data_IF_908048669815
#
_entry.id   IF_908048669815
#
_cell.length_a   1.000
_cell.length_b   1.000
_cell.length_c   1.000
_cell.angle_alpha   90.00
_cell.angle_beta   90.00
_cell.angle_gamma   90.00
#
_symmetry.space_group_name_H-M   'P 1'
#
loop_
_entity.id
_entity.type
_entity.pdbx_description
1 polymer ?
#
# COMPACT_ATOMS: atom_id res chain seq x y z
N UNK A 1 -12.25 -10.39 8.86
CA UNK A 1 -11.09 -9.77 10.16
C UNK A 1 -10.44 -10.34 10.57
N UNK A 2 -9.08 -9.04 10.43
CA UNK A 2 -7.75 -9.36 11.09
C UNK A 2 -7.38 -8.68 12.46
N UNK A 3 -7.26 -9.12 13.76
CA UNK A 3 -6.86 -8.12 14.88
C UNK A 3 -5.65 -8.82 15.57
N UNK A 4 -4.52 -7.49 15.23
CA UNK A 4 -2.94 -7.70 15.74
C UNK A 4 -3.34 -7.20 17.25
N UNK A 5 -3.17 -8.09 18.02
CA UNK A 5 -3.03 -7.34 19.63
C UNK A 5 -1.35 -7.51 20.45
N UNK A 6 -0.84 -6.22 20.46
CA UNK A 6 0.43 -5.85 21.42
C UNK A 6 1.07 -6.41 20.68
N UNK A 7 1.93 -6.77 19.68
CA UNK A 7 2.60 -7.57 18.43
C UNK A 7 3.65 -7.51 19.27
N UNK A 8 5.01 -7.81 19.33
CA UNK A 8 6.34 -7.88 19.69
C UNK A 8 7.33 -8.59 19.07
N UNK A 9 8.07 -8.50 18.19
CA UNK A 9 8.87 -9.56 18.08
C UNK A 9 10.66 -9.24 18.31
N UNK A 10 11.55 -9.88 18.25
CA UNK A 10 12.56 -10.10 19.06
C UNK A 10 13.24 -10.85 18.05
N UNK A 11 14.59 -10.57 17.36
CA UNK A 11 15.46 -11.96 17.03
C UNK A 11 16.68 -11.43 17.67
N UNK A 12 17.05 -12.40 18.39
CA UNK A 12 18.45 -12.04 19.29
C UNK A 12 18.87 -10.67 20.36
N UNK A 13 19.49 -9.78 19.67
CA UNK A 13 19.36 -8.38 20.38
C UNK A 13 18.53 -7.25 19.44
N UNK A 14 18.15 -7.44 18.02
CA UNK A 14 17.22 -6.63 17.16
C UNK A 14 15.85 -6.72 17.54
N UNK A 15 15.13 -6.22 17.93
CA UNK A 15 13.50 -5.92 18.39
C UNK A 15 13.08 -5.22 17.08
N UNK A 16 12.25 -5.98 16.16
CA UNK A 16 11.82 -5.90 14.51
C UNK A 16 10.35 -5.13 14.92
N UNK A 17 9.76 -5.36 16.14
CA UNK A 17 8.26 -5.35 16.46
C UNK A 17 7.94 -4.96 17.55
N UNK A 18 7.23 -3.55 18.31
CA UNK A 18 7.46 -3.14 19.38
C UNK A 18 5.93 -2.77 19.35
N UNK A 19 5.00 -3.62 20.41
CA UNK A 19 3.59 -3.12 20.62
C UNK A 19 2.75 -3.34 19.91
N UNK A 20 2.50 -3.49 18.52
CA UNK A 20 1.74 -3.20 17.64
C UNK A 20 0.29 -3.57 17.63
N UNK A 21 -0.33 -3.05 17.52
CA UNK A 21 -2.25 -3.21 17.62
C UNK A 21 -3.09 -2.81 16.22
N UNK A 22 -3.76 -3.60 15.79
CA UNK A 22 -4.69 -2.44 14.46
C UNK A 22 -5.60 -3.78 14.43
N UNK A 23 -6.34 -3.14 13.43
CA UNK A 23 -7.59 -4.45 12.54
C UNK A 23 -7.70 -3.86 11.46
N UNK A 24 -7.69 -4.97 10.61
CA UNK A 24 -8.22 -5.20 8.96
C UNK A 24 -9.45 -5.59 9.10
N UNK A 25 -10.40 -4.63 8.65
CA UNK A 25 -11.83 -4.45 8.47
C UNK A 25 -11.70 -5.88 6.95
N UNK A 26 -12.80 -6.75 7.90
CA UNK A 26 -13.43 -7.60 6.28
C UNK A 26 -13.99 -7.01 5.28
N UNK A 27 -13.29 -7.77 3.94
CA UNK A 27 -13.31 -6.57 2.47
C UNK A 27 -12.89 -5.56 2.42
N UNK A 28 -11.66 -4.65 3.18
CA UNK A 28 -11.28 -3.78 3.13
C UNK A 28 -10.30 -4.14 2.05
N UNK A 29 -9.50 -3.30 1.75
CA UNK A 29 -7.98 -2.93 1.11
C UNK A 29 -7.48 -2.12 2.30
N UNK A 30 -6.66 -2.67 3.11
CA UNK A 30 -5.52 -1.81 4.01
C UNK A 30 -4.11 -1.74 3.45
N UNK A 31 -3.52 -0.64 3.70
CA UNK A 31 -1.93 -0.09 3.06
C UNK A 31 -1.20 -0.32 4.29
N UNK A 32 0.12 -0.89 4.39
CA UNK A 32 0.96 -1.05 5.24
C UNK A 32 1.68 -0.56 4.81
N UNK A 33 2.41 1.21 5.29
CA UNK A 33 2.91 2.09 4.61
C UNK A 33 4.59 1.77 5.87
N UNK A 34 5.72 2.01 5.08
CA UNK A 34 6.81 2.77 5.96
C UNK A 34 7.89 1.78 5.17
N UNK A 35 9.25 2.66 5.93
CA UNK A 35 10.20 2.70 4.99
C UNK A 35 10.57 1.28 5.13
N UNK A 36 11.81 0.54 3.96
CA UNK A 36 12.76 -0.42 4.08
C UNK A 36 13.13 -0.72 5.88
N UNK A 37 12.67 -1.68 6.74
CA UNK A 37 13.19 -2.38 7.95
C UNK A 37 12.46 -2.00 9.00
N UNK A 38 11.21 -1.09 8.44
CA UNK A 38 10.33 -0.77 9.48
C UNK A 38 9.35 -1.83 10.19
N UNK A 39 9.69 -3.19 9.32
CA UNK A 39 9.00 -4.36 9.90
C UNK A 39 7.51 -5.26 9.65
N UNK A 40 7.51 -4.42 8.34
CA UNK A 40 6.21 -5.01 7.63
C UNK A 40 6.45 -6.33 6.98
N UNK A 41 7.53 -6.63 6.33
CA UNK A 41 7.32 -8.24 6.11
C UNK A 41 7.53 -9.21 7.81
N UNK A 42 8.33 -8.64 8.44
CA UNK A 42 8.17 -9.49 10.28
C UNK A 42 6.53 -9.52 10.18
N UNK A 43 6.01 -8.21 10.65
CA UNK A 43 4.67 -8.30 10.62
C UNK A 43 3.67 -9.26 9.93
N UNK A 44 3.99 -9.07 8.28
CA UNK A 44 2.92 -10.00 7.65
C UNK A 44 3.10 -12.16 7.95
N UNK A 45 4.29 -12.13 8.20
CA UNK A 45 5.03 -13.49 8.46
C UNK A 45 4.39 -13.74 9.80
N UNK A 46 4.34 -13.04 10.81
CA UNK A 46 3.23 -13.59 11.86
C UNK A 46 2.27 -13.31 11.94
N UNK A 47 0.93 -12.59 10.57
CA UNK A 47 -0.11 -12.53 10.65
C UNK A 47 -0.57 -13.88 9.94
N UNK A 48 -0.24 -14.75 8.93
CA UNK A 48 -0.06 -15.51 8.17
C UNK A 48 0.46 -16.73 9.00
N UNK A 49 1.13 -16.50 10.44
CA UNK A 49 1.03 -18.28 11.23
C UNK A 49 2.56 -18.68 10.52
N UNK A 50 3.38 -18.10 9.55
CA UNK A 50 4.54 -18.63 9.15
C UNK A 50 5.73 -18.40 10.30
N UNK A 51 5.68 -17.26 10.62
CA UNK A 51 6.69 -16.87 12.30
C UNK A 51 6.06 -16.72 13.28
N UNK A 52 6.42 -16.73 14.21
CA UNK A 52 6.04 -16.92 15.51
C UNK A 52 6.22 -15.40 16.18
N UNK A 53 5.47 -14.86 16.85
CA UNK A 53 5.69 -13.60 17.50
C UNK A 53 6.31 -14.11 19.00
N UNK A 54 6.54 -12.66 19.62
CA UNK A 54 7.65 -12.66 20.96
C UNK A 54 7.15 -12.62 21.68
N UNK A 55 5.89 -11.78 21.81
CA UNK A 55 4.42 -11.48 22.30
C UNK A 55 3.51 -10.63 21.60
N UNK A 56 2.27 -10.71 22.22
CA UNK A 56 1.00 -10.35 21.56
C UNK A 56 0.36 -11.62 21.09
N UNK A 57 -1.01 -11.47 20.16
CA UNK A 57 -1.76 -12.49 19.34
C UNK A 57 -2.08 -11.80 18.14
N UNK A 58 -2.05 -12.67 17.14
CA UNK A 58 -3.18 -11.88 15.91
C UNK A 58 -3.95 -13.43 15.68
N UNK A 59 -5.45 -12.66 15.28
CA UNK A 59 -6.36 -13.66 15.45
C UNK A 59 -6.75 -13.16 13.80
N UNK A 60 -7.26 -14.11 12.94
CA UNK A 60 -7.72 -14.09 11.32
C UNK A 60 -9.16 -14.91 11.45
N UNK A 61 -9.77 -14.04 11.28
CA UNK A 61 -11.51 -14.57 11.28
C UNK A 61 -12.19 -15.40 13.16
N UNK A 62 -11.32 -14.71 13.88
CA UNK A 62 -11.41 -15.86 15.18
C UNK A 62 -10.49 -16.56 15.51
N UNK A 63 -9.96 -17.43 14.81
CA UNK A 63 -8.57 -18.15 14.65
C UNK A 63 -7.25 -17.51 15.08
N UNK A 64 -6.71 -18.02 16.08
CA UNK A 64 -5.03 -17.76 16.57
C UNK A 64 -4.22 -17.98 15.58
N UNK A 65 -3.46 -17.11 14.90
CA UNK A 65 -2.93 -17.38 13.64
C UNK A 65 -1.47 -18.37 14.62
N UNK A 66 -1.00 -18.20 15.71
CA UNK A 66 0.43 -19.32 16.08
C UNK A 66 -0.21 -20.56 16.09
N UNK A 67 -1.85 -20.78 16.91
CA UNK A 67 -1.85 -22.13 17.23
C UNK A 67 -2.59 -22.77 16.10
N UNK A 68 -3.43 -22.13 15.22
CA UNK A 68 -4.27 -22.90 14.23
C UNK A 68 -3.72 -22.42 12.69
N UNK A 69 -2.29 -22.11 12.87
CA UNK A 69 -1.05 -22.25 11.23
C UNK A 69 -1.97 -22.68 9.97
N UNK A 70 -2.23 -23.87 10.17
CA UNK A 70 -2.80 -24.43 8.84
C UNK A 70 -3.75 -24.20 8.57
N UNK A 71 -5.12 -24.34 9.29
CA UNK A 71 -6.55 -23.33 9.24
C UNK A 71 -6.07 -22.00 8.59
N UNK A 72 -5.90 -21.01 9.21
CA UNK A 72 -5.26 -19.23 8.70
C UNK A 72 -3.91 -19.45 7.38
N UNK A 73 -3.60 -20.81 7.68
CA UNK A 73 -2.73 -20.71 5.70
C UNK A 73 -3.58 -20.89 4.79
N UNK A 74 -4.83 -21.51 4.98
CA UNK A 74 -5.67 -22.38 4.07
C UNK A 74 -6.49 -20.83 3.76
N UNK A 75 -6.66 -20.01 4.29
CA UNK A 75 -7.70 -19.17 4.19
C UNK A 75 -6.67 -17.83 3.79
N UNK A 76 -5.70 -18.15 3.80
CA UNK A 76 -4.51 -16.53 3.32
C UNK A 76 -3.55 -16.85 2.00
N UNK A 77 -3.90 -16.31 1.11
CA UNK A 77 -2.68 -16.08 -0.11
C UNK A 77 -2.17 -15.31 0.49
N UNK A 78 -0.51 -14.99 0.26
CA UNK A 78 0.46 -14.63 0.36
C UNK A 78 1.77 -14.34 -0.55
N UNK A 79 1.79 -13.52 -1.13
CA UNK A 79 3.12 -12.90 -1.95
C UNK A 79 4.04 -12.05 -1.34
N UNK A 80 5.08 -12.53 -0.85
CA UNK A 80 6.49 -11.90 -0.90
C UNK A 80 6.91 -11.32 -1.71
N UNK A 81 8.05 -10.50 -1.88
CA UNK A 81 9.10 -9.91 -2.64
C UNK A 81 9.13 -10.34 -3.57
N UNK A 82 9.85 -12.00 -3.04
CA UNK A 82 10.48 -12.88 -4.20
C UNK A 82 9.55 -13.83 -4.63
N UNK A 83 8.40 -13.30 -5.40
CA UNK A 83 7.16 -14.17 -5.89
C UNK A 83 7.30 -16.26 -5.82
N UNK A 84 8.03 -16.74 -4.83
CA UNK A 84 8.35 -18.05 -4.20
C UNK A 84 8.21 -18.89 -5.40
N UNK A 85 8.94 -18.69 -6.92
CA UNK A 85 8.70 -19.72 -8.20
C UNK A 85 9.67 -20.74 -8.30
N UNK A 86 9.44 -21.53 -8.96
CA UNK A 86 10.36 -22.61 -8.98
C UNK A 86 11.14 -21.97 -10.74
N UNK A 87 11.92 -21.82 -10.98
CA UNK A 87 12.50 -21.02 -11.78
C UNK A 87 13.27 -22.04 -12.85
N UNK A 88 12.97 -23.42 -12.50
CA UNK A 88 13.80 -24.50 -13.35
C UNK A 88 12.25 -25.14 -14.56
N UNK A 89 11.33 -24.91 -13.47
CA UNK A 89 10.38 -25.20 -14.42
C UNK A 89 9.67 -24.09 -15.24
N UNK A 90 8.28 -24.45 -15.63
CA UNK A 90 7.33 -23.66 -17.11
C UNK A 90 6.56 -23.01 -15.74
N UNK A 91 6.26 -21.95 -16.12
CA UNK A 91 4.94 -21.44 -15.34
C UNK A 91 3.67 -22.44 -15.37
N UNK A 92 3.05 -23.06 -16.13
CA UNK A 92 2.28 -24.29 -16.05
C UNK A 92 2.04 -25.21 -14.84
N UNK A 93 3.88 -25.44 -14.78
CA UNK A 93 4.33 -26.53 -13.99
C UNK A 93 3.94 -26.02 -12.65
N UNK A 94 4.87 -24.58 -12.23
CA UNK A 94 4.29 -24.11 -10.96
C UNK A 94 2.85 -24.16 -10.60
N UNK A 95 2.32 -23.60 -11.38
CA UNK A 95 0.53 -23.39 -11.25
C UNK A 95 0.05 -24.64 -10.67
N UNK A 96 0.88 -25.96 -11.81
CA UNK A 96 0.07 -27.40 -10.90
C UNK A 96 0.95 -27.81 -10.15
N UNK A 97 2.07 -27.47 -9.66
CA UNK A 97 2.72 -27.87 -8.46
C UNK A 97 2.35 -27.55 -7.14
N UNK A 98 2.09 -26.22 -7.12
CA UNK A 98 1.38 -25.51 -5.89
C UNK A 98 -0.18 -25.75 -5.59
N UNK A 99 -1.03 -26.11 -7.08
CA UNK A 99 -2.44 -26.80 -6.97
C UNK A 99 -2.25 -28.14 -5.98
N UNK A 100 -1.27 -29.24 -6.21
CA UNK A 100 -1.14 -30.36 -6.03
C UNK A 100 -0.79 -30.17 -4.30
N UNK A 101 0.07 -29.06 -4.00
CA UNK A 101 -0.11 -28.68 -2.71
C UNK A 101 -0.35 -28.20 -2.21
N UNK A 102 -1.73 -27.73 -2.73
CA UNK A 102 -2.81 -27.25 -1.52
C UNK A 102 -3.83 -28.10 -2.25
N UNK A 103 -4.22 -29.62 -2.40
CA UNK A 103 -4.65 -30.73 -2.26
C UNK A 103 -5.81 -30.41 -3.72
N UNK A 104 -5.82 -29.40 -4.55
CA UNK A 104 -6.79 -29.15 -5.28
C UNK A 104 -7.14 -30.14 -6.49
N UNK A 105 -8.30 -30.86 -6.11
CA UNK A 105 -8.71 -31.95 -7.06
C UNK A 105 -8.84 -30.68 -8.59
N UNK A 106 -9.21 -31.47 -9.63
CA UNK A 106 -9.28 -31.04 -10.80
C UNK A 106 -9.03 -29.76 -11.25
N UNK A 107 -7.29 -29.10 -10.68
CA UNK A 107 -7.11 -27.81 -10.54
C UNK A 107 -6.85 -27.43 -11.97
N UNK A 108 -7.17 -27.86 -13.20
CA UNK A 108 -6.97 -27.70 -14.58
C UNK A 108 -7.89 -26.09 -14.90
N UNK A 109 -8.98 -26.24 -14.62
CA UNK A 109 -9.91 -25.23 -14.83
C UNK A 109 -9.38 -24.29 -14.43
N UNK A 110 -8.98 -24.04 -13.08
CA UNK A 110 -8.47 -23.07 -12.36
C UNK A 110 -7.63 -22.24 -12.88
N UNK A 111 -6.30 -23.47 -13.27
CA UNK A 111 -5.29 -22.93 -13.68
C UNK A 111 -5.34 -22.40 -15.11
N UNK A 112 -6.39 -22.40 -16.03
CA UNK A 112 -6.42 -21.94 -17.12
C UNK A 112 -7.40 -20.46 -16.66
N UNK A 113 -8.48 -20.27 -15.88
CA UNK A 113 -9.28 -19.44 -14.78
C UNK A 113 -8.04 -18.12 -14.35
N UNK A 114 -6.84 -18.40 -14.76
CA UNK A 114 -5.72 -17.63 -13.44
C UNK A 114 -4.91 -17.16 -15.01
N UNK A 115 -4.54 -18.12 -15.56
CA UNK A 115 -3.75 -18.25 -17.09
C UNK A 115 -4.08 -17.24 -17.86
N UNK A 116 -5.71 -16.77 -17.79
CA UNK A 116 -6.17 -16.29 -18.64
C UNK A 116 -6.81 -14.69 -17.85
N UNK A 117 -6.82 -14.47 -16.88
CA UNK A 117 -7.00 -13.29 -15.73
C UNK A 117 -5.74 -12.62 -15.78
N UNK A 118 -4.37 -13.24 -15.13
CA UNK A 118 -2.85 -12.91 -15.18
C UNK A 118 -2.13 -12.59 -16.57
N UNK A 119 -2.86 -13.01 -17.80
CA UNK A 119 -2.32 -12.68 -19.29
C UNK A 119 -1.17 -13.64 -19.20
N UNK A 120 -0.96 -14.87 -18.99
CA UNK A 120 0.39 -15.71 -19.20
C UNK A 120 0.17 -16.57 -20.22
N UNK A 121 -0.61 -16.72 -20.96
CA UNK A 121 -0.80 -17.43 -22.60
C UNK A 121 0.30 -17.84 -22.88
N UNK A 122 0.59 -16.74 -23.35
CA UNK A 122 2.35 -16.98 -24.39
C UNK A 122 3.51 -17.35 -23.83
N UNK A 123 3.75 -17.30 -22.44
CA UNK A 123 4.61 -17.77 -22.37
C UNK A 123 4.62 -18.80 -20.59
N UNK A 124 3.23 -19.54 -20.71
CA UNK A 124 3.08 -20.48 -19.45
C UNK A 124 4.14 -21.95 -19.63
N UNK A 125 4.36 -21.97 -20.62
CA UNK A 125 5.10 -22.73 -21.30
C UNK A 125 6.66 -23.00 -21.34
N UNK A 126 7.02 -21.38 -20.79
CA UNK A 126 8.71 -21.28 -20.66
C UNK A 126 9.18 -21.49 -19.09
N UNK A 127 10.20 -21.67 -19.06
CA UNK A 127 11.02 -21.92 -17.86
C UNK A 127 10.79 -20.55 -17.02
N UNK A 128 10.12 -20.34 -15.85
CA UNK A 128 10.31 -19.18 -15.09
C UNK A 128 11.48 -18.34 -14.82
N UNK A 129 12.98 -18.75 -14.74
CA UNK A 129 14.10 -18.15 -15.10
C UNK A 129 14.33 -17.16 -15.71
N UNK A 130 13.73 -17.53 -17.20
CA UNK A 130 13.67 -16.04 -18.34
C UNK A 130 12.68 -15.33 -18.51
N UNK A 131 11.58 -15.73 -17.34
CA UNK A 131 10.66 -14.40 -17.07
C UNK A 131 11.41 -12.90 -16.65
N UNK A 132 10.46 -11.76 -17.40
CA UNK A 132 10.96 -10.76 -16.34
C UNK A 132 10.12 -10.62 -15.30
N UNK A 133 10.58 -9.25 -14.07
CA UNK A 133 9.78 -9.38 -12.78
C UNK A 133 8.74 -9.22 -13.60
N UNK A 134 8.26 -8.02 -14.68
CA UNK A 134 6.28 -8.47 -14.36
C UNK A 134 5.89 -9.71 -14.29
N UNK A 135 6.60 -10.93 -15.77
CA UNK A 135 6.06 -12.02 -15.61
C UNK A 135 5.95 -12.85 -14.27
N UNK A 136 7.00 -12.31 -13.81
CA UNK A 136 7.16 -13.66 -12.46
C UNK A 136 6.24 -12.77 -11.54
N UNK A 137 5.93 -11.64 -11.45
CA UNK A 137 4.86 -10.95 -10.50
C UNK A 137 3.53 -11.64 -10.95
N UNK A 138 2.91 -11.50 -12.29
CA UNK A 138 1.94 -12.10 -12.80
C UNK A 138 1.61 -13.24 -12.20
N UNK A 139 2.56 -14.21 -12.70
CA UNK A 139 2.67 -15.80 -12.26
C UNK A 139 2.43 -15.83 -10.56
N UNK A 140 2.90 -15.21 -9.70
CA UNK A 140 3.43 -15.36 -8.31
C UNK A 140 1.84 -14.79 -8.02
N UNK A 141 0.93 -13.93 -8.41
CA UNK A 141 -0.22 -13.44 -8.17
C UNK A 141 -1.37 -14.31 -8.60
N UNK A 142 -0.87 -15.17 -9.38
CA UNK A 142 -2.15 -16.61 -9.83
C UNK A 142 -2.05 -17.69 -9.47
N UNK A 143 -0.61 -17.87 -8.54
CA UNK A 143 0.03 -18.85 -7.57
C UNK A 143 -0.62 -18.93 -6.32
N UNK A 144 -0.45 -17.46 -5.53
CA UNK A 144 -1.48 -17.16 -4.40
C UNK A 144 -3.11 -17.29 -4.29
N UNK A 145 -3.57 -17.28 -5.60
CA UNK A 145 -5.03 -17.13 -5.73
C UNK A 145 -5.38 -18.73 -5.90
N UNK A 146 -4.69 -19.75 -6.41
CA UNK A 146 -4.76 -20.96 -6.39
C UNK A 146 -6.17 -21.84 -6.12
N UNK A 147 -6.48 -21.60 -4.85
CA UNK A 147 -6.75 -22.42 -3.66
C UNK A 147 -8.04 -21.36 -3.12
N UNK A 148 -8.38 -19.89 -3.51
CA UNK A 148 -9.56 -19.07 -3.54
C UNK A 148 -9.46 -18.50 -2.30
N UNK A 149 -8.02 -17.81 -1.53
CA UNK A 149 -8.40 -17.36 -0.01
C UNK A 149 -9.12 -16.05 -0.20
N UNK A 150 -9.86 -16.43 1.13
CA UNK A 150 -10.53 -14.90 1.51
C UNK A 150 -9.40 -13.66 1.57
N UNK A 151 -8.44 -13.74 2.04
CA UNK A 151 -7.39 -13.02 2.85
C UNK A 151 -6.44 -13.08 1.60
N UNK A 152 -5.72 -12.17 1.28
CA UNK A 152 -4.44 -11.56 0.34
C UNK A 152 -3.71 -10.96 1.04
N UNK A 153 -2.25 -11.20 1.30
CA UNK A 153 -1.36 -10.54 2.15
C UNK A 153 -0.11 -10.05 0.93
N UNK A 154 0.20 -8.85 0.52
CA UNK A 154 0.79 -8.90 -0.51
C UNK A 154 2.16 -7.43 -0.49
N UNK A 155 3.38 -8.38 0.36
CA UNK A 155 4.63 -7.92 0.86
C UNK A 155 5.22 -7.09 -0.45
N UNK A 156 5.34 -5.68 -0.93
CA UNK A 156 5.77 -4.76 -1.79
C UNK A 156 5.29 -5.47 -3.53
N UNK A 157 4.08 -5.80 -3.59
CA UNK A 157 3.65 -6.32 -5.19
C UNK A 157 3.97 -5.44 -6.47
N UNK A 158 4.16 -4.43 -6.32
CA UNK A 158 4.59 -3.01 -7.24
C UNK A 158 6.14 -3.06 -7.26
N UNK A 159 6.98 -3.20 -6.38
CA UNK A 159 8.57 -3.62 -6.14
C UNK A 159 9.06 -4.00 -7.69
N UNK A 160 10.08 -3.17 -8.43
CA UNK A 160 10.29 -3.28 -9.71
C UNK A 160 9.62 -3.35 -10.93
N UNK A 161 8.33 -3.50 -10.76
CA UNK A 161 7.97 -3.22 -12.23
C UNK A 161 7.95 -1.92 -12.82
N UNK A 162 7.83 -1.72 -13.74
CA UNK A 162 7.49 -0.41 -14.63
C UNK A 162 6.18 -0.11 -14.49
N UNK A 163 6.01 1.27 -14.86
CA UNK A 163 4.72 1.81 -14.65
C UNK A 163 3.58 1.43 -14.95
N UNK A 164 3.38 -0.02 -16.08
CA UNK A 164 2.64 -0.45 -16.74
C UNK A 164 1.99 -1.78 -15.73
N UNK A 165 3.01 -1.77 -15.37
CA UNK A 165 3.12 -2.95 -14.33
C UNK A 165 2.27 -3.12 -13.08
N UNK A 166 2.53 -1.59 -12.30
CA UNK A 166 2.43 -0.89 -11.51
C UNK A 166 0.52 -1.48 -11.30
N UNK A 167 0.16 -0.63 -12.66
CA UNK A 167 -1.38 0.21 -12.70
C UNK A 167 -1.95 -1.56 -12.87
N UNK A 168 -1.24 -2.43 -13.34
CA UNK A 168 -1.82 -3.77 -13.79
C UNK A 168 -1.97 -4.13 -12.21
N UNK A 169 -1.10 -4.25 -11.27
CA UNK A 169 -1.24 -5.13 -9.61
C UNK A 169 -2.44 -4.19 -8.87
N UNK A 170 -2.36 -2.49 -9.47
CA UNK A 170 -3.35 -1.87 -8.36
C UNK A 170 -5.08 -1.94 -9.19
N UNK A 171 -4.99 -2.81 -10.66
CA UNK A 171 -6.38 -2.81 -11.28
C UNK A 171 -6.63 -4.04 -10.42
N UNK A 172 -5.62 -5.51 -10.40
CA UNK A 172 -5.80 -6.37 -10.05
C UNK A 172 -6.33 -6.37 -8.58
N UNK A 173 -5.86 -5.87 -7.44
CA UNK A 173 -6.10 -5.77 -5.81
C UNK A 173 -7.72 -5.10 -6.34
N UNK A 174 -7.92 -3.92 -6.69
CA UNK A 174 -9.36 -3.44 -7.18
C UNK A 174 -10.42 -4.54 -7.03
N UNK A 175 -9.74 -4.99 -8.27
CA UNK A 175 -11.08 -5.87 -9.03
C UNK A 175 -10.92 -6.95 -8.29
N UNK A 176 -10.22 -7.64 -7.28
CA UNK A 176 -10.60 -8.57 -6.00
C UNK A 176 -11.40 -8.64 -4.98
N UNK A 177 -11.07 -7.09 -4.72
CA UNK A 177 -11.80 -6.51 -3.67
C UNK A 177 -12.97 -6.23 -4.05
N UNK A 178 -13.41 -5.64 -5.13
CA UNK A 178 -14.82 -5.10 -5.76
C UNK A 178 -15.50 -6.76 -5.89
N UNK A 179 -15.20 -7.04 -6.87
CA UNK A 179 -15.99 -8.75 -7.34
C UNK A 179 -16.05 -9.91 -6.53
N UNK A 180 -15.01 -9.75 -5.56
CA UNK A 180 -14.83 -11.34 -4.38
C UNK A 180 -14.74 -10.90 -3.01
N UNK A 181 -14.89 -9.39 -2.51
CA UNK A 181 -14.97 -9.04 -1.44
C UNK A 181 -14.25 -9.81 -0.42
N UNK A 182 -12.65 -9.55 -1.46
CA UNK A 182 -11.79 -9.88 -0.68
C UNK A 182 -11.01 -9.49 0.44
N UNK A 183 -10.47 -9.54 1.59
CA UNK A 183 -9.56 -8.81 2.88
C UNK A 183 -7.73 -8.72 2.18
N UNK A 184 -7.77 -7.80 1.82
CA UNK A 184 -6.39 -7.59 1.63
C UNK A 184 -5.92 -6.20 2.17
N UNK A 185 -4.54 -7.02 2.79
CA UNK A 185 -3.24 -6.06 3.25
C UNK A 185 -2.78 -5.83 2.11
N UNK A 186 -1.65 -4.72 1.95
CA UNK A 186 -0.86 -4.84 0.97
C UNK A 186 0.18 -3.68 1.75
N UNK A 187 1.83 -3.79 1.41
CA UNK A 187 2.82 -3.44 2.10
C UNK A 187 3.34 -2.52 0.75
N UNK A 188 3.67 -1.06 0.92
CA UNK A 188 4.37 -0.62 0.43
C UNK A 188 5.74 0.71 0.62
N UNK A 189 6.27 0.91 0.16
CA UNK A 189 7.36 1.96 0.91
C UNK A 189 6.94 2.90 -0.29
N UNK A 190 6.12 3.04 -1.52
CA UNK A 190 5.71 4.14 -2.14
C UNK A 190 4.08 4.51 -2.01
N UNK A 191 3.31 5.68 -1.24
CA UNK A 191 2.48 5.53 -0.78
C UNK A 191 1.48 6.17 -2.00
N UNK A 192 1.92 7.01 -2.75
CA UNK A 192 1.25 7.33 -4.20
C UNK A 192 0.60 6.22 -4.94
N UNK A 193 1.39 5.00 -4.81
CA UNK A 193 0.75 3.53 -5.61
C UNK A 193 -0.28 3.53 -5.19
N UNK A 194 -0.47 3.28 -3.29
CA UNK A 194 -1.77 2.90 -2.98
C UNK A 194 -2.61 3.51 -2.43
N UNK A 195 -2.63 5.02 -2.92
CA UNK A 195 -3.70 6.08 -2.74
C UNK A 195 -5.23 5.67 -3.60
N UNK A 196 -4.85 5.14 -4.62
CA UNK A 196 -5.49 4.99 -5.73
C UNK A 196 -6.64 3.97 -4.90
N UNK A 197 -6.11 2.59 -4.56
CA UNK A 197 -6.59 1.40 -3.72
C UNK A 197 -6.94 1.11 -2.86
N UNK A 198 -6.17 1.74 -1.80
CA UNK A 198 -6.71 1.48 -0.15
C UNK A 198 -7.62 2.12 0.55
N UNK A 199 -8.55 1.37 1.54
CA UNK A 199 -9.77 2.15 2.19
C UNK A 199 -8.97 2.66 3.27
N UNK A 200 -7.99 2.34 3.85
CA UNK A 200 -7.50 2.53 5.41
C UNK A 200 -5.94 2.55 5.16
N UNK A 201 -5.25 3.47 6.21
CA UNK A 201 -3.39 3.00 6.15
C UNK A 201 -2.95 2.85 7.58
N UNK A 202 -2.05 2.22 7.18
CA UNK A 202 -1.63 1.71 8.67
C UNK A 202 0.19 2.76 8.22
N UNK A 203 0.72 3.70 9.32
CA UNK A 203 2.03 3.61 9.22
C UNK A 203 2.77 3.59 10.15
N UNK A 204 4.10 2.87 9.53
CA UNK A 204 4.93 1.79 10.43
C UNK A 204 6.30 2.27 10.35
N UNK A 205 6.64 2.55 11.56
CA UNK A 205 8.26 3.20 11.71
C UNK A 205 9.04 2.73 12.41
N UNK A 206 10.51 2.01 12.96
CA UNK A 206 11.15 1.54 13.50
C UNK A 206 10.62 0.40 14.58
N UNK A 207 9.08 -0.16 13.92
CA UNK A 207 9.00 -1.54 14.30
C UNK A 207 7.26 -1.03 14.95
N UNK A 208 7.14 0.11 14.82
CA UNK A 208 5.81 0.30 15.50
C UNK A 208 5.08 1.48 14.74
N UNK A 209 3.45 1.19 14.90
CA UNK A 209 2.65 2.14 14.09
C UNK A 209 2.59 3.55 14.51
N UNK A 210 3.01 4.13 13.85
CA UNK A 210 2.85 5.84 14.10
C UNK A 210 1.86 6.66 13.91
N UNK A 211 0.80 5.82 12.65
CA UNK A 211 -0.11 6.95 12.42
C UNK A 211 -1.44 5.17 12.09
N UNK A 212 -2.35 5.91 11.81
CA UNK A 212 -3.37 5.05 11.24
C UNK A 212 -4.93 5.16 11.06
N UNK A 213 -5.53 5.03 10.21
CA UNK A 213 -6.81 5.56 9.65
C UNK A 213 -6.97 5.46 8.16
N UNK A 214 -8.38 6.04 7.61
CA UNK A 214 -8.43 6.65 6.53
C UNK A 214 -8.11 7.79 5.49
N UNK A 215 -7.93 7.97 4.46
CA UNK A 215 -7.15 9.32 3.76
C UNK A 215 -7.98 9.99 4.47
N UNK A 216 -9.29 10.20 4.51
CA UNK A 216 -9.89 11.92 5.21
C UNK A 216 -9.38 11.92 6.84
N UNK A 217 -9.40 10.79 7.64
CA UNK A 217 -8.89 11.22 9.11
C UNK A 217 -7.60 10.99 9.34
N UNK A 218 -6.78 11.03 8.22
CA UNK A 218 -5.83 10.83 9.07
C UNK A 218 -4.72 12.51 7.96
N UNK A 219 -5.49 12.68 6.76
CA UNK A 219 -5.30 14.39 6.19
C UNK A 219 -6.24 15.11 7.26
N UNK A 220 -7.24 14.74 7.96
CA UNK A 220 -7.84 15.56 9.08
C UNK A 220 -7.09 15.97 10.21
N UNK A 221 -6.43 15.33 10.08
CA UNK A 221 -5.46 15.80 11.25
C UNK A 221 -4.47 15.74 11.11
N UNK A 222 -3.88 16.18 10.31
CA UNK A 222 -2.23 17.20 9.71
C UNK A 222 -2.77 18.12 9.10
N UNK A 223 -3.63 18.53 8.18
CA UNK A 223 -4.49 19.43 7.89
C UNK A 223 -4.91 20.54 8.56
N UNK A 224 -4.09 21.23 9.73
CA UNK A 224 -4.72 22.30 10.42
C UNK A 224 -4.17 23.77 9.76
N UNK A 225 -3.28 23.78 8.11
CA UNK A 225 -3.11 24.94 7.81
C UNK A 225 -2.71 24.48 6.04
N UNK A 226 -4.30 24.63 5.03
CA UNK A 226 -3.72 24.71 4.20
C UNK A 226 -2.92 25.28 3.62
N UNK A 227 -1.80 24.85 2.51
CA UNK A 227 -1.06 25.54 1.40
C UNK A 227 -1.53 25.57 0.45
N UNK A 228 -1.88 26.42 -0.65
CA UNK A 228 -2.28 26.86 -1.73
C UNK A 228 -0.70 27.11 -2.57
N UNK A 229 -0.44 26.37 -3.27
CA UNK A 229 0.68 26.23 -4.31
C UNK A 229 -0.04 27.16 -5.59
N UNK A 230 0.23 28.84 -5.89
CA UNK A 230 0.18 29.03 -7.04
C UNK A 230 0.90 29.61 -8.17
N UNK A 231 0.52 29.48 -9.51
CA UNK A 231 1.35 29.54 -10.49
C UNK A 231 0.77 31.01 -11.32
N UNK A 232 1.34 31.89 -11.71
CA UNK A 232 0.78 32.90 -11.97
C UNK A 232 1.42 33.73 -12.52
N UNK A 233 0.89 34.62 -14.18
CA UNK A 233 1.39 35.84 -14.58
C UNK A 233 1.20 37.28 -13.70
N UNK A 234 1.74 37.45 -12.84
CA UNK A 234 1.72 38.96 -11.90
C UNK A 234 2.88 40.08 -12.06
N UNK A 235 2.29 40.97 -12.23
CA UNK A 235 2.85 42.45 -12.35
C UNK A 235 3.83 42.68 -10.60
N UNK A 236 5.03 43.26 -11.10
CA UNK A 236 6.08 43.48 -9.87
C UNK A 236 5.37 43.85 -8.59
N UNK A 237 5.76 43.18 -7.18
CA UNK A 237 4.79 43.40 -6.05
C UNK A 237 3.67 42.96 -5.72
N UNK A 238 3.19 42.15 -6.79
CA UNK A 238 1.81 41.45 -6.34
C UNK A 238 1.16 41.09 -5.11
N UNK A 239 2.21 40.39 -4.64
CA UNK A 239 2.66 39.76 -3.64
C UNK A 239 1.67 40.78 -2.15
N UNK A 240 1.82 41.90 -2.26
CA UNK A 240 1.62 43.35 -1.16
C UNK A 240 0.03 43.34 -1.65
N UNK A 241 -0.76 42.80 -2.73
CA UNK A 241 -1.97 43.21 -2.92
C UNK A 241 -3.23 41.69 -2.39
N UNK A 242 -2.37 41.09 -1.85
CA UNK A 242 -3.29 39.84 -1.08
C UNK A 242 -3.55 40.12 0.23
N UNK A 243 -4.11 40.16 1.27
CA UNK A 243 -3.88 39.74 2.15
C UNK A 243 -3.17 38.61 3.04
N UNK A 244 -2.74 37.76 2.03
CA UNK A 244 -2.11 36.79 2.71
C UNK A 244 -0.67 36.68 2.24
N UNK A 245 0.40 36.32 2.84
CA UNK A 245 2.02 36.35 2.83
C UNK A 245 2.15 35.04 2.19
N UNK A 246 2.88 35.34 1.35
CA UNK A 246 2.82 34.40 0.20
C UNK A 246 4.52 34.08 0.34
N UNK A 247 5.01 32.24 0.17
CA UNK A 247 6.36 32.05 0.22
C UNK A 247 6.76 31.88 -1.35
N UNK A 248 7.81 33.11 -1.90
CA UNK A 248 7.92 32.93 -3.25
C UNK A 248 9.36 32.31 -3.65
N UNK A 249 8.43 31.06 -4.53
CA UNK A 249 9.18 30.48 -5.05
C UNK A 249 9.97 30.42 -6.12
N UNK A 250 9.17 31.50 -7.36
CA UNK A 250 9.98 32.06 -8.49
C UNK A 250 8.98 32.97 -8.83
N UNK A 251 9.77 33.81 -10.11
CA UNK A 251 8.64 35.01 -10.47
C UNK A 251 7.39 34.24 -10.58
N UNK A 252 6.90 33.21 -10.77
CA UNK A 252 6.16 32.72 -11.11
C UNK A 252 4.80 31.96 -10.63
N UNK A 253 5.56 31.13 -9.10
CA UNK A 253 5.15 29.97 -8.27
C UNK A 253 5.02 31.11 -7.12
N UNK A 254 4.17 30.90 -6.35
CA UNK A 254 4.39 31.10 -4.73
C UNK A 254 3.29 30.16 -4.17
N UNK A 255 3.86 29.93 -2.80
CA UNK A 255 2.96 28.96 -1.74
C UNK A 255 2.35 30.19 -0.97
N UNK A 256 0.85 29.96 -0.91
CA UNK A 256 0.25 30.90 0.18
C UNK A 256 -0.18 29.44 1.85
N UNK A 257 0.23 30.33 2.53
CA UNK A 257 -0.05 29.65 4.14
C UNK A 257 -1.79 30.11 4.45
N UNK A 258 -2.63 28.82 4.36
CA UNK A 258 -4.09 29.73 4.97
C UNK A 258 -4.85 29.25 6.51
N UNK A 259 -5.43 29.84 7.03
CA UNK A 259 -5.58 29.44 7.84
C UNK A 259 -7.04 28.67 7.67
N UNK A 260 -7.59 28.78 6.84
CA UNK A 260 -8.80 27.67 6.29
C UNK A 260 -8.75 27.01 4.67
N UNK A 261 -9.67 26.23 4.32
CA UNK A 261 -10.37 26.11 3.28
C UNK A 261 -10.97 27.08 1.94
N UNK A 262 -11.56 27.67 3.27
CA UNK A 262 -12.67 29.04 2.45
C UNK A 262 -11.77 30.23 2.42
N UNK A 263 -10.64 30.21 2.69
CA UNK A 263 -9.76 31.25 2.36
C UNK A 263 -9.41 30.90 0.60
N UNK A 264 -9.58 29.39 0.67
CA UNK A 264 -8.83 29.49 -1.06
C UNK A 264 -9.68 30.56 -2.13
N UNK A 265 -10.79 30.40 -2.38
CA UNK A 265 -11.83 31.26 -3.21
C UNK A 265 -11.74 32.79 -2.79
N UNK A 266 -11.40 33.33 -1.47
CA UNK A 266 -10.73 34.63 -1.18
C UNK A 266 -9.63 34.93 -2.39
N UNK A 267 -8.81 34.37 -1.70
CA UNK A 267 -7.16 34.52 -2.49
C UNK A 267 -7.02 34.27 -3.88
N UNK A 268 -7.72 33.30 -4.18
CA UNK A 268 -7.87 33.28 -5.92
C UNK A 268 -8.48 34.58 -6.70
N UNK A 269 -9.73 35.14 -6.22
CA UNK A 269 -10.07 36.09 -6.36
C UNK A 269 -9.23 37.42 -6.54
N UNK A 270 -8.54 37.60 -5.32
CA UNK A 270 -7.46 38.93 -5.30
C UNK A 270 -6.18 38.33 -6.09
N UNK A 271 -6.05 37.00 -6.43
CA UNK A 271 -4.84 37.39 -7.40
C UNK A 271 -5.54 37.21 -9.18
N UNK A 272 -6.66 36.75 -9.30
CA UNK A 272 -7.24 37.09 -10.53
C UNK A 272 -7.32 38.67 -10.71
N UNK A 273 -7.80 39.24 -10.15
CA UNK A 273 -7.97 40.95 -10.30
C UNK A 273 -6.50 41.54 -10.18
N UNK A 274 -5.24 40.76 -10.40
CA UNK A 274 -4.41 41.49 -10.03
C UNK A 274 -3.38 41.03 -11.64
N UNK A 275 -3.46 39.40 -11.87
CA UNK A 275 -2.56 38.92 -13.03
C UNK A 275 -3.67 37.48 -13.46
N UNK A 276 -2.95 36.90 -14.39
CA UNK A 276 -3.24 35.59 -14.52
C UNK A 276 -3.13 34.57 -13.54
N UNK A 277 -3.88 33.73 -13.84
CA UNK A 277 -3.40 32.38 -12.60
C UNK A 277 -3.93 31.42 -13.62
N UNK A 278 -2.27 30.46 -13.83
CA UNK A 278 -2.73 29.00 -14.65
C UNK A 278 -2.47 27.73 -13.81
N UNK A 279 -2.15 28.22 -12.57
CA UNK A 279 -2.55 26.88 -12.18
C UNK A 279 -2.49 27.21 -10.28
N UNK A 280 -3.39 26.45 -9.55
CA UNK A 280 -3.81 26.54 -8.13
C UNK A 280 -3.65 25.19 -7.49
N UNK A 281 -3.03 24.74 -6.95
CA UNK A 281 -3.08 23.50 -6.10
C UNK A 281 -2.96 23.49 -4.43
N UNK A 282 -3.42 22.56 -3.50
CA UNK A 282 -3.67 22.17 -2.55
C UNK A 282 -2.50 21.58 -2.89
N UNK A 283 -1.42 22.11 -1.55
CA UNK A 283 0.23 20.83 -1.22
C UNK A 283 -0.29 20.82 0.39
N UNK A 284 0.22 20.18 0.30
CA UNK A 284 0.48 19.56 1.83
C UNK A 284 -0.81 18.59 2.18
N UNK A 285 -1.37 18.37 1.33
CA UNK A 285 -2.94 17.87 1.82
C UNK A 285 -2.62 15.94 1.11
N UNK A 286 -1.61 15.46 0.23
CA UNK A 286 -1.30 14.53 -0.20
C UNK A 286 -0.99 13.58 0.89
N UNK A 287 -1.57 12.31 0.94
CA UNK A 287 -1.35 11.40 2.30
C UNK A 287 0.51 11.57 2.14
N UNK A 288 1.02 11.53 0.86
CA UNK A 288 2.56 11.51 1.02
C UNK A 288 3.27 12.70 1.71
N UNK A 289 3.05 13.99 1.61
CA UNK A 289 2.86 14.87 2.17
C UNK A 289 3.21 15.15 3.73
N UNK A 290 1.93 14.18 3.80
CA UNK A 290 1.78 13.80 5.74
C UNK A 290 2.46 13.13 5.80
N UNK A 291 2.93 11.72 5.05
CA UNK A 291 3.88 10.91 5.72
C UNK A 291 5.21 11.41 6.28
N UNK A 292 5.67 12.27 5.28
CA UNK A 292 6.98 13.26 5.62
C UNK A 292 6.97 14.05 6.72
N UNK A 293 5.73 14.79 7.03
CA UNK A 293 5.13 15.48 8.45
C UNK A 293 5.44 14.61 9.80
N UNK A 294 4.67 13.27 9.58
CA UNK A 294 4.73 12.36 9.91
C UNK A 294 5.79 11.70 10.80
N UNK A 295 6.76 11.62 9.54
CA UNK A 295 8.31 11.07 9.78
C UNK A 295 9.09 12.02 11.11
N UNK A 296 9.20 13.41 10.39
CA UNK A 296 9.78 14.55 10.58
C UNK A 296 9.33 14.51 12.39
N UNK A 297 8.31 14.59 12.67
CA UNK A 297 7.50 15.17 14.14
C UNK A 297 7.83 13.44 15.01
N UNK A 298 8.50 12.49 14.55
CA UNK A 298 8.82 11.18 15.12
C UNK A 298 10.18 10.81 15.02
N UNK A 299 11.19 11.74 14.58
CA UNK A 299 12.35 11.79 14.07
C UNK A 299 13.35 12.69 14.97
N UNK A 300 12.58 13.55 15.93
CA UNK A 300 12.78 14.48 17.01
C UNK A 300 12.34 13.58 18.61
N UNK A 301 11.99 12.39 18.10
CA UNK A 301 11.81 12.00 19.96
C UNK A 301 12.76 10.27 19.72
#
# INVERSE_FOLDING_TARGET
>A
MIEVRNISKQFKVHQALHDVSFTVKQGSVTGLIGPNGSGKTTLIRIMNGVLGASGGQVTINGLDAAREAEKVLAMCGTLTEQSGLYENMSGSDNLTFFADVFGLKHAKKRIDELVNLFELQDYQHRKVGTYSTGMKKRLGLARVLLHRPSILFLDEPTNGLDPDGIQMVLRFIRQLNKEEKMTILVSSHVLSQLSAVCDHYIFMEKGRIVEEGTEQEIVSRYLSTPKLEVEADMPEGWHTATDYTPEIISAHQAVFQLTSREDIPLLLRQLTEHGQVYQARITGSDLESIYFAIREAHHHE
#
